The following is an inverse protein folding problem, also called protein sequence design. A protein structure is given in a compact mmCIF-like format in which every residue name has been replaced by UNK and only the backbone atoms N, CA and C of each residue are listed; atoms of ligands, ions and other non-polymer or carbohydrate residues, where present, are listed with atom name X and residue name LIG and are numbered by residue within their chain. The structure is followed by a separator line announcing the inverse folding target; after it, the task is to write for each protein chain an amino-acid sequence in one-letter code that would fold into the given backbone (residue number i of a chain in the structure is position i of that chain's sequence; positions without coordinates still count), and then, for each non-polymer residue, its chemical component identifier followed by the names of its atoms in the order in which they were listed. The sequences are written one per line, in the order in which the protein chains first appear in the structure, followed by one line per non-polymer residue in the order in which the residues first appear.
data_IF_398424591281
#
_entry.id   IF_398424591281
#
_cell.length_a   1.000
_cell.length_b   1.000
_cell.length_c   1.000
_cell.angle_alpha   90.00
_cell.angle_beta   90.00
_cell.angle_gamma   90.00
#
_symmetry.space_group_name_H-M   'P 1'
#
loop_
_entity.id
_entity.type
_entity.pdbx_description
1 polymer ?
#
# COMPACT_ATOMS: atom_id res chain seq x y z
N UNK A 1 -14.73 -0.02 -6.57
CA UNK A 1 -13.56 0.01 -7.01
C UNK A 1 -12.98 0.96 -7.73
N UNK A 2 -12.49 2.25 -7.90
CA UNK A 2 -12.82 3.54 -8.18
C UNK A 2 -11.66 3.02 -9.41
N UNK A 3 -12.68 3.48 -10.49
CA UNK A 3 -11.75 3.39 -11.67
C UNK A 3 -10.60 4.60 -12.13
N UNK A 4 -9.58 4.34 -12.02
CA UNK A 4 -8.39 5.33 -12.72
C UNK A 4 -9.16 5.42 -14.58
N UNK A 5 -9.70 6.68 -14.52
CA UNK A 5 -9.80 7.47 -15.80
C UNK A 5 -8.24 7.61 -16.34
N UNK A 6 -8.05 6.78 -16.87
CA UNK A 6 -5.91 6.62 -17.48
C UNK A 6 -5.91 8.08 -18.68
N UNK A 7 -6.82 9.19 -18.76
CA UNK A 7 -5.98 9.98 -19.28
C UNK A 7 -5.81 11.33 -18.53
N UNK A 8 -6.58 11.13 -16.83
CA UNK A 8 -5.76 12.51 -16.28
C UNK A 8 -4.37 11.94 -15.25
N UNK A 9 -4.19 10.80 -14.94
CA UNK A 9 -3.24 10.20 -14.22
C UNK A 9 -1.94 10.39 -15.14
N UNK A 10 -1.66 10.54 -16.33
CA UNK A 10 -0.53 10.61 -17.03
C UNK A 10 -0.57 11.97 -17.73
N UNK A 11 -1.39 13.13 -17.26
CA UNK A 11 -1.28 15.12 -17.23
C UNK A 11 0.38 15.21 -17.06
N UNK A 12 1.43 15.23 -18.03
CA UNK A 12 2.79 15.76 -17.41
C UNK A 12 2.74 17.00 -16.92
N UNK A 13 2.05 18.13 -16.78
CA UNK A 13 1.46 19.67 -16.14
C UNK A 13 1.13 18.72 -14.57
N UNK A 14 -0.17 18.12 -14.68
CA UNK A 14 -0.33 17.80 -12.86
C UNK A 14 1.19 17.34 -12.24
N UNK A 15 1.00 15.95 -12.88
CA UNK A 15 2.67 15.19 -12.62
C UNK A 15 3.81 16.27 -12.21
N UNK A 16 4.15 17.09 -13.09
CA UNK A 16 5.15 18.43 -12.47
C UNK A 16 5.02 19.03 -10.97
N UNK A 17 3.34 19.38 -11.35
CA UNK A 17 2.74 20.29 -9.86
C UNK A 17 3.31 19.17 -8.35
N UNK A 18 2.81 18.10 -8.93
CA UNK A 18 2.85 16.73 -7.69
C UNK A 18 4.45 16.50 -7.70
N UNK A 19 4.84 16.62 -8.36
CA UNK A 19 6.49 16.60 -7.85
C UNK A 19 7.20 17.49 -7.20
N UNK A 20 6.69 18.87 -7.65
CA UNK A 20 7.35 20.22 -6.99
C UNK A 20 6.42 20.10 -5.42
N UNK A 21 5.36 20.00 -5.63
CA UNK A 21 4.60 19.64 -4.12
C UNK A 21 5.34 19.17 -3.12
N UNK A 22 5.74 17.80 -3.45
CA UNK A 22 6.09 16.53 -2.84
C UNK A 22 7.63 17.18 -3.01
N UNK A 23 8.38 17.93 -3.26
CA UNK A 23 10.23 18.52 -3.70
C UNK A 23 10.74 17.15 -3.88
N UNK A 24 9.73 16.65 -4.96
CA UNK A 24 10.61 15.64 -5.50
C UNK A 24 10.96 15.66 -6.94
N UNK A 25 11.75 14.82 -8.11
CA UNK A 25 12.11 15.16 -9.41
C UNK A 25 11.14 14.99 -9.96
N UNK A 26 10.57 15.70 -10.96
CA UNK A 26 9.46 15.67 -12.13
C UNK A 26 9.73 14.36 -12.75
N UNK A 27 10.75 13.91 -12.99
CA UNK A 27 11.60 12.64 -14.02
C UNK A 27 10.70 11.62 -12.95
N UNK A 28 10.59 11.71 -12.02
CA UNK A 28 10.15 10.73 -10.97
C UNK A 28 8.81 10.16 -11.09
N UNK A 29 7.77 10.82 -11.48
CA UNK A 29 6.55 10.66 -11.72
C UNK A 29 6.70 10.76 -13.29
N UNK A 30 7.37 11.14 -14.21
CA UNK A 30 6.70 11.19 -15.24
C UNK A 30 7.37 10.06 -16.08
N UNK A 31 8.50 9.81 -15.55
CA UNK A 31 9.16 8.15 -16.18
C UNK A 31 9.19 7.19 -15.11
N UNK A 32 8.01 6.00 -16.13
CA UNK A 32 8.43 4.74 -15.38
C UNK A 32 9.31 3.55 -15.49
N UNK A 33 10.27 4.43 -16.05
CA UNK A 33 12.16 4.15 -16.20
C UNK A 33 12.72 4.09 -15.05
N UNK A 34 12.54 5.40 -14.37
CA UNK A 34 13.45 6.12 -13.58
C UNK A 34 13.43 5.48 -12.14
N UNK A 35 15.00 5.04 -11.72
CA UNK A 35 15.19 4.68 -10.79
C UNK A 35 14.63 5.28 -9.30
N UNK A 36 13.71 5.19 -8.16
CA UNK A 36 13.64 5.65 -7.33
C UNK A 36 14.65 6.13 -6.78
N UNK A 37 14.84 7.81 -6.73
CA UNK A 37 15.54 8.22 -5.82
C UNK A 37 16.11 7.78 -3.92
N UNK A 38 17.17 7.52 -4.14
CA UNK A 38 17.24 6.42 -2.63
C UNK A 38 16.77 7.39 -1.58
N UNK A 39 16.80 8.66 -1.43
CA UNK A 39 16.31 10.08 -1.05
C UNK A 39 14.36 9.66 -0.64
N UNK A 40 14.02 9.34 -1.44
CA UNK A 40 12.55 8.88 -1.40
C UNK A 40 12.05 8.04 -1.04
N UNK A 41 12.80 6.60 -1.48
CA UNK A 41 13.13 5.25 -0.89
C UNK A 41 13.25 5.52 0.41
N UNK A 42 14.28 5.91 1.18
CA UNK A 42 14.68 5.83 2.68
C UNK A 42 13.65 6.81 3.33
N UNK A 43 12.70 7.98 2.76
CA UNK A 43 11.53 8.50 3.66
C UNK A 43 10.48 7.53 3.63
N UNK A 44 10.15 6.35 2.40
CA UNK A 44 8.58 5.85 2.54
C UNK A 44 9.07 4.52 3.49
N UNK A 45 10.20 4.23 3.59
CA UNK A 45 10.42 3.48 4.51
C UNK A 45 10.43 3.59 5.73
N UNK A 46 11.17 5.20 6.20
CA UNK A 46 10.57 5.22 7.24
C UNK A 46 9.15 5.85 7.62
N UNK A 47 8.13 6.40 6.97
CA UNK A 47 6.95 6.29 6.98
C UNK A 47 5.93 5.15 7.25
N UNK A 48 6.49 3.57 6.48
CA UNK A 48 6.33 2.59 6.81
C UNK A 48 6.91 2.15 8.30
N UNK A 49 7.46 2.32 8.88
CA UNK A 49 7.94 1.84 9.69
C UNK A 49 7.41 2.76 11.55
N UNK A 50 6.96 4.21 11.04
CA UNK A 50 6.53 4.96 12.00
C UNK A 50 5.04 4.11 11.81
N UNK A 51 4.26 4.01 10.56
CA UNK A 51 3.08 3.54 10.25
C UNK A 51 3.09 1.95 11.52
N UNK A 52 3.92 0.84 11.32
CA UNK A 52 4.02 -0.24 11.78
C UNK A 52 4.13 -0.24 13.47
N UNK A 53 5.04 1.14 13.96
CA UNK A 53 5.26 1.22 15.07
C UNK A 53 3.98 2.10 15.90
N UNK A 54 3.39 2.78 15.32
CA UNK A 54 1.64 2.78 15.56
C UNK A 54 0.68 1.98 16.12
N UNK A 55 0.88 0.75 15.02
CA UNK A 55 0.00 -0.69 14.74
C UNK A 55 0.50 -0.99 15.95
N UNK A 56 1.70 -1.58 16.27
CA UNK A 56 2.08 -2.16 17.54
C UNK A 56 1.92 -1.46 18.83
N UNK A 57 1.96 -0.30 18.78
CA UNK A 57 1.62 0.39 19.93
C UNK A 57 -0.06 0.47 20.12
N UNK A 58 -0.86 0.65 19.36
CA UNK A 58 -2.02 0.48 19.29
C UNK A 58 -2.87 -1.07 19.81
N UNK A 59 -2.01 -1.53 19.49
CA UNK A 59 -2.12 -3.57 19.67
C UNK A 59 -1.70 -3.62 20.93
N UNK A 60 -0.37 -3.40 21.77
CA UNK A 60 -0.10 -3.45 22.71
C UNK A 60 -0.50 -3.17 23.78
N UNK A 61 -1.46 -2.07 23.47
CA UNK A 61 -2.70 -1.30 24.71
C UNK A 61 -3.86 -1.61 24.39
N UNK A 62 -4.77 -2.24 23.17
CA UNK A 62 -5.98 -2.78 23.36
C UNK A 62 -5.84 -4.13 23.55
N UNK A 63 -4.97 -4.58 23.10
CA UNK A 63 -4.86 -6.78 23.22
C UNK A 63 -4.35 -6.47 25.07
N UNK A 64 -3.77 -5.43 25.51
CA UNK A 64 -3.67 -5.95 27.34
C UNK A 64 -5.04 -6.32 27.81
N UNK A 65 -5.07 -7.24 28.75
CA UNK A 65 -6.26 -7.91 29.04
C UNK A 65 -6.89 -9.01 28.33
N UNK A 66 -6.96 -9.39 26.75
CA UNK A 66 -7.34 -10.29 25.88
C UNK A 66 -6.30 -12.01 25.91
N UNK A 67 -7.07 -12.35 25.96
CA UNK A 67 -6.47 -13.94 26.08
C UNK A 67 -5.77 -14.69 24.83
N UNK A 68 -4.89 -15.17 24.83
CA UNK A 68 -4.13 -15.70 24.19
C UNK A 68 -5.20 -16.52 22.88
N UNK A 69 -6.18 -17.52 23.13
CA UNK A 69 -6.89 -18.09 22.32
C UNK A 69 -7.90 -17.08 21.31
N UNK A 70 -8.29 -15.91 22.21
CA UNK A 70 -8.75 -14.88 21.59
C UNK A 70 -8.34 -14.01 20.45
N UNK A 71 -6.96 -13.98 20.77
CA UNK A 71 -5.70 -13.26 19.71
C UNK A 71 -5.65 -14.14 18.53
N UNK A 72 -5.73 -15.67 18.50
CA UNK A 72 -5.54 -16.62 17.91
C UNK A 72 -7.01 -17.17 17.00
N UNK A 73 -7.85 -16.61 17.41
CA UNK A 73 -9.20 -16.97 16.73
C UNK A 73 -9.18 -15.33 15.47
N UNK A 74 -8.87 -14.02 16.25
CA UNK A 74 -8.67 -12.67 15.76
C UNK A 74 -7.74 -12.69 14.35
N UNK A 75 -6.84 -13.64 14.72
CA UNK A 75 -5.72 -14.00 13.80
C UNK A 75 -6.45 -14.89 12.36
N UNK A 76 -7.45 -16.06 12.81
CA UNK A 76 -7.32 -17.00 11.85
C UNK A 76 -8.74 -15.81 10.83
N UNK A 77 -9.59 -15.08 11.57
CA UNK A 77 -10.66 -14.07 10.90
C UNK A 77 -9.96 -12.85 9.77
N UNK A 78 -8.72 -13.06 10.49
CA UNK A 78 -8.21 -11.28 9.19
C UNK A 78 -7.12 -12.65 7.86
N UNK A 79 -6.81 -13.67 8.58
CA UNK A 79 -5.88 -14.07 7.48
C UNK A 79 -7.10 -15.03 6.75
N UNK A 80 -8.22 -15.22 7.14
CA UNK A 80 -9.43 -15.89 6.29
C UNK A 80 -9.59 -14.88 5.29
N UNK A 81 -10.00 -12.77 5.46
CA UNK A 81 -10.33 -11.79 5.03
C UNK A 81 -9.29 -11.75 3.92
N UNK A 82 -7.90 -11.73 4.07
CA UNK A 82 -7.12 -11.25 3.05
C UNK A 82 -6.73 -12.28 2.21
N UNK A 83 -6.36 -13.77 2.43
CA UNK A 83 -6.33 -14.99 1.51
C UNK A 83 -7.86 -15.11 0.53
N UNK A 84 -8.82 -14.68 0.81
CA UNK A 84 -9.84 -14.86 0.34
C UNK A 84 -9.53 -14.05 -1.60
N UNK A 85 -8.40 -13.28 -1.59
CA UNK A 85 -8.40 -12.20 -2.63
C UNK A 85 -7.47 -12.88 -4.25
N UNK A 86 -7.34 -14.40 -3.48
CA UNK A 86 -6.42 -14.93 -5.51
C UNK A 86 -6.92 -16.34 -6.41
N UNK A 87 -8.51 -16.16 -6.16
CA UNK A 87 -8.98 -17.31 -6.68
C UNK A 87 -9.39 -16.20 -8.17
N UNK A 88 -8.89 -16.13 -9.22
CA UNK A 88 -9.21 -14.93 -10.27
C UNK A 88 -8.37 -15.81 -11.73
N UNK A 89 -9.03 -16.56 -12.27
CA UNK A 89 -8.73 -16.94 -13.57
C UNK A 89 -8.52 -18.45 -14.52
N UNK A 90 -8.96 -19.66 -14.05
CA UNK A 90 -8.76 -20.68 -15.13
C UNK A 90 -10.14 -21.03 -15.10
N UNK A 91 -10.52 -20.69 -16.33
CA UNK A 91 -11.74 -21.06 -16.71
C UNK A 91 -11.52 -20.66 -18.69
N UNK A 92 -10.52 -20.78 -19.08
CA UNK A 92 -10.68 -21.05 -20.30
C UNK A 92 -10.50 -22.76 -21.05
N UNK A 93 -12.66 -22.96 -20.89
CA UNK A 93 -12.69 -24.59 -21.42
C UNK A 93 -13.73 -23.92 -22.26
N UNK A 94 -13.75 -23.95 -23.83
CA UNK A 94 -14.95 -24.69 -24.88
C UNK A 94 -15.36 -23.74 -25.14
N UNK A 95 -15.33 -22.84 -26.48
CA UNK A 95 -16.52 -23.47 -27.45
C UNK A 95 -15.91 -24.19 -28.45
#
# INVERSE_FOLDING_TARGET
MRSGDGSLATDEALLRNLAEFFGVDSEYLLDDSSDVPRLVDAQLELLRSLREARVRNFAARQLQGISPDTLLRLRKVIDERLGGGDQGGDDNGRS
#
